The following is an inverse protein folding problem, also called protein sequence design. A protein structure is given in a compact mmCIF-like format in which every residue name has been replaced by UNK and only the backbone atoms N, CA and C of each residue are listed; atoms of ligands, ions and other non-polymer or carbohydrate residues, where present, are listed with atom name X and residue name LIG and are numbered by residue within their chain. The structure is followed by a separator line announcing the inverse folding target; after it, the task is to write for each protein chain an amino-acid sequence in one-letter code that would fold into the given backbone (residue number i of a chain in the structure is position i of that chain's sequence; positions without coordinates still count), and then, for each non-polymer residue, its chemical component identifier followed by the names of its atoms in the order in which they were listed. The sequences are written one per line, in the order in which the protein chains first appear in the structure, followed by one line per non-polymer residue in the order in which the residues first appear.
data_IF_529296253347
#
_entry.id   IF_529296253347
#
_cell.length_a   1.000
_cell.length_b   1.000
_cell.length_c   1.000
_cell.angle_alpha   90.00
_cell.angle_beta   90.00
_cell.angle_gamma   90.00
#
_symmetry.space_group_name_H-M   'P 1'
#
loop_
_entity.id
_entity.type
_entity.pdbx_description
1 polymer ?
#
# COMPACT_ATOMS: atom_id res chain seq x y z
N UNK A 1 22.65 1.83 -13.11
CA UNK A 1 21.59 1.87 -13.30
C UNK A 1 20.21 3.50 -13.57
N UNK A 2 19.67 3.96 -14.33
CA UNK A 2 18.91 4.89 -14.18
C UNK A 2 17.15 4.77 -15.18
N UNK A 3 16.40 4.69 -13.52
CA UNK A 3 14.98 4.52 -13.85
C UNK A 3 14.40 6.02 -13.89
N UNK A 4 13.68 5.75 -15.11
CA UNK A 4 12.74 6.90 -15.46
C UNK A 4 11.69 7.67 -14.44
N UNK A 5 11.33 8.60 -14.56
CA UNK A 5 10.51 9.13 -13.25
C UNK A 5 8.79 9.05 -13.50
N UNK A 6 8.62 8.74 -14.84
CA UNK A 6 7.46 8.32 -15.04
C UNK A 6 7.50 6.66 -14.84
N UNK A 7 8.17 5.99 -15.28
CA UNK A 7 8.11 4.32 -14.61
C UNK A 7 8.32 4.38 -13.18
N UNK A 8 8.85 5.45 -12.13
CA UNK A 8 8.94 4.80 -10.86
C UNK A 8 7.35 4.91 -10.44
N UNK A 9 7.06 6.22 -10.80
CA UNK A 9 5.85 6.62 -10.65
C UNK A 9 4.48 5.88 -11.21
N UNK A 10 4.66 5.13 -12.53
CA UNK A 10 3.39 4.22 -13.00
C UNK A 10 3.61 2.76 -11.71
N UNK A 11 4.56 2.43 -11.82
CA UNK A 11 4.98 1.48 -10.82
C UNK A 11 4.49 1.46 -9.28
N UNK A 12 4.17 3.00 -8.65
CA UNK A 12 3.86 2.91 -7.22
C UNK A 12 2.32 2.94 -7.52
N UNK A 13 2.02 3.56 -8.60
CA UNK A 13 0.64 4.03 -8.80
C UNK A 13 -0.18 2.84 -8.73
N UNK A 14 0.55 1.62 -9.38
CA UNK A 14 -0.23 0.02 -9.65
C UNK A 14 -0.13 -0.26 -8.49
N UNK A 15 1.15 0.12 -7.49
CA UNK A 15 1.17 -0.63 -5.87
C UNK A 15 0.04 -0.32 -5.57
N UNK A 16 -0.41 0.99 -5.17
CA UNK A 16 -1.77 1.68 -4.74
C UNK A 16 -2.90 1.04 -5.66
N UNK A 17 -2.85 0.50 -7.09
CA UNK A 17 -4.15 0.45 -7.34
C UNK A 17 -4.56 -1.02 -7.00
N UNK A 18 -3.48 -2.40 -6.83
CA UNK A 18 -3.51 -2.93 -5.85
C UNK A 18 -3.80 -3.48 -4.59
N UNK A 19 -3.46 -2.51 -3.98
CA UNK A 19 -3.73 -2.21 -2.53
C UNK A 19 -5.50 -1.79 -2.19
N UNK A 20 -5.48 -0.94 -2.48
CA UNK A 20 -7.14 -0.26 -3.13
C UNK A 20 -8.12 -1.26 -3.91
N UNK A 21 -7.46 -2.29 -4.95
CA UNK A 21 -8.49 -3.65 -5.24
C UNK A 21 -8.29 -4.55 -4.60
N UNK A 22 -7.55 -4.96 -3.81
CA UNK A 22 -7.92 -5.55 -2.22
C UNK A 22 -8.99 -5.29 -1.51
N UNK A 23 -8.95 -4.24 -1.11
CA UNK A 23 -9.51 -3.43 -0.06
C UNK A 23 -11.20 -3.56 -0.18
N UNK A 24 -11.18 -3.06 -1.90
CA UNK A 24 -11.98 -3.27 -1.90
C UNK A 24 -13.18 -5.11 -2.59
N UNK A 25 -12.25 -5.40 -3.01
CA UNK A 25 -12.81 -6.87 -3.10
C UNK A 25 -13.28 -7.58 -2.09
N UNK A 26 -12.04 -7.18 -0.66
CA UNK A 26 -12.64 -7.85 0.73
C UNK A 26 -14.22 -7.21 1.63
N UNK A 27 -13.75 -5.59 1.10
CA UNK A 27 -15.48 -4.99 1.42
C UNK A 27 -16.76 -5.67 1.11
N UNK A 28 -16.54 -5.74 -0.47
CA UNK A 28 -17.70 -6.38 -1.22
C UNK A 28 -17.96 -7.62 -0.87
N UNK A 29 -17.37 -8.50 -1.31
CA UNK A 29 -17.18 -10.11 -1.32
C UNK A 29 -17.23 -10.44 -0.01
N UNK A 30 -16.66 -10.02 1.38
CA UNK A 30 -16.70 -10.91 2.67
C UNK A 30 -17.74 -10.49 3.68
N UNK A 31 -17.39 -8.36 3.79
CA UNK A 31 -18.45 -7.89 4.47
C UNK A 31 -19.42 -7.30 3.92
N UNK A 32 -19.77 -7.02 2.64
CA UNK A 32 -20.96 -6.75 2.09
C UNK A 32 -21.67 -5.60 2.46
N UNK A 33 -20.33 -4.46 2.34
CA UNK A 33 -20.56 -3.03 2.84
C UNK A 33 -20.91 -2.31 1.09
N UNK A 34 -21.57 -1.43 1.68
CA UNK A 34 -22.13 -0.46 0.92
C UNK A 34 -21.19 0.53 0.55
N UNK A 35 -21.11 1.47 -0.75
CA UNK A 35 -20.19 2.03 -1.48
C UNK A 35 -19.85 3.00 -0.09
N UNK A 36 -20.81 3.60 0.43
CA UNK A 36 -20.49 4.58 1.53
C UNK A 36 -19.99 4.47 2.73
N UNK A 37 -19.65 2.91 3.14
CA UNK A 37 -19.15 2.37 4.01
C UNK A 37 -17.52 1.89 3.22
N UNK A 38 -17.83 1.41 1.96
CA UNK A 38 -16.41 0.59 1.50
C UNK A 38 -15.44 1.90 1.74
N UNK A 39 -16.17 3.05 0.77
CA UNK A 39 -15.19 4.33 0.24
C UNK A 39 -14.67 4.95 2.28
N UNK A 40 -15.25 5.11 3.02
CA UNK A 40 -15.15 5.48 4.19
C UNK A 40 -14.16 4.81 5.14
N UNK A 41 -14.06 3.39 5.05
CA UNK A 41 -12.93 2.12 5.36
C UNK A 41 -11.66 2.11 4.92
N UNK A 42 -11.88 2.56 3.11
CA UNK A 42 -10.25 3.10 2.79
C UNK A 42 -9.96 4.27 3.45
N UNK A 43 -10.80 5.26 3.01
CA UNK A 43 -9.96 6.35 3.97
C UNK A 43 -9.53 6.16 4.94
N UNK A 44 -10.15 5.79 5.89
CA UNK A 44 -9.38 5.16 7.45
C UNK A 44 -8.32 4.18 7.11
N UNK A 45 -8.70 3.05 6.90
CA UNK A 45 -7.88 2.01 7.48
C UNK A 45 -6.88 1.71 6.23
N UNK A 46 -7.09 2.04 5.35
CA UNK A 46 -6.26 2.19 3.78
C UNK A 46 -5.18 3.06 3.30
N UNK A 47 -5.91 4.40 3.24
CA UNK A 47 -5.02 5.68 2.75
C UNK A 47 -4.09 6.49 4.44
N UNK A 48 -4.52 6.26 5.50
CA UNK A 48 -4.28 6.89 6.63
C UNK A 48 -2.92 5.75 6.96
N UNK A 49 -3.05 4.86 7.17
CA UNK A 49 -1.25 3.97 7.27
C UNK A 49 -0.46 3.55 6.19
N UNK A 50 -0.80 4.27 4.97
CA UNK A 50 -0.34 4.23 3.70
C UNK A 50 0.38 5.68 3.25
N UNK A 51 0.46 6.73 4.61
CA UNK A 51 0.93 7.55 4.40
C UNK A 51 2.59 8.19 4.43
N UNK A 52 3.32 7.18 4.70
CA UNK A 52 4.46 7.29 4.75
C UNK A 52 5.28 7.37 2.85
N UNK A 53 4.27 6.36 2.36
CA UNK A 53 4.50 5.91 0.80
C UNK A 53 3.36 7.03 -0.16
N UNK A 54 2.81 7.54 0.44
CA UNK A 54 2.24 9.29 0.05
C UNK A 54 3.26 10.07 -0.37
N UNK A 55 3.61 10.27 0.81
CA UNK A 55 4.81 11.13 1.20
C UNK A 55 6.13 10.88 0.06
N UNK A 56 6.56 9.87 0.20
CA UNK A 56 7.37 9.40 -0.83
C UNK A 56 7.04 9.22 -2.14
N UNK A 57 5.99 8.96 -2.67
CA UNK A 57 5.64 9.24 -3.94
C UNK A 57 5.54 10.80 -4.52
N UNK A 58 5.64 11.77 -3.43
CA UNK A 58 5.57 13.47 -3.72
C UNK A 58 7.40 13.40 -3.14
N UNK A 59 8.19 12.42 -3.56
CA UNK A 59 9.38 13.13 -3.69
C UNK A 59 10.23 12.87 -4.36
N UNK A 60 11.48 12.89 -4.65
CA UNK A 60 11.95 12.47 -5.94
C UNK A 60 12.49 11.03 -6.47
N UNK A 61 12.26 10.50 -5.59
CA UNK A 61 11.98 8.87 -5.43
C UNK A 61 10.65 8.49 -5.35
N UNK A 62 9.63 8.23 -6.16
CA UNK A 62 8.70 7.95 -6.12
C UNK A 62 8.64 6.82 -6.01
N UNK A 63 9.61 5.42 -6.81
CA UNK A 63 9.98 4.09 -6.30
C UNK A 63 9.82 3.91 -4.99
N UNK A 64 10.11 4.47 -4.22
CA UNK A 64 10.35 4.29 -3.03
C UNK A 64 8.15 3.52 -2.12
N UNK A 65 8.01 4.63 -2.57
CA UNK A 65 6.20 4.53 -2.64
C UNK A 65 6.01 3.04 -2.78
N UNK A 66 6.74 2.22 -3.88
CA UNK A 66 5.94 1.07 -4.11
C UNK A 66 6.25 0.12 -3.40
N UNK A 67 7.64 0.32 -2.41
CA UNK A 67 7.96 -1.17 -1.05
C UNK A 67 6.55 -0.39 -0.17
N UNK A 68 5.75 0.72 0.48
CA UNK A 68 5.15 1.15 1.29
C UNK A 68 3.91 0.40 0.41
N UNK A 69 3.72 0.61 -0.38
CA UNK A 69 2.45 -0.32 -0.88
C UNK A 69 2.46 -1.81 -0.76
N UNK A 70 3.98 -2.27 -1.31
CA UNK A 70 3.46 -3.82 -1.43
C UNK A 70 4.03 -4.59 0.29
N UNK A 71 4.82 -3.62 0.70
CA UNK A 71 4.51 -3.96 2.48
C UNK A 71 3.20 -4.16 2.98
N UNK A 72 2.07 -2.96 2.35
CA UNK A 72 1.16 -3.08 3.22
C UNK A 72 0.16 -4.15 2.99
N UNK A 73 0.38 -4.66 1.85
CA UNK A 73 -0.53 -5.60 1.07
C UNK A 73 -0.85 -7.15 1.75
N UNK A 74 0.34 -7.47 1.84
CA UNK A 74 0.03 -8.62 2.59
C UNK A 74 -0.51 -8.41 3.99
N UNK A 75 -0.89 -7.54 5.04
CA UNK A 75 -1.75 -7.32 6.07
C UNK A 75 -3.34 -6.97 5.80
N UNK A 76 -3.71 -6.71 4.15
CA UNK A 76 -4.72 -6.88 3.73
C UNK A 76 -5.17 -8.14 3.55
N UNK A 77 -4.48 -8.89 2.74
CA UNK A 77 -4.46 -10.54 2.45
C UNK A 77 -4.66 -10.95 3.65
N UNK A 78 -3.77 -11.17 4.69
CA UNK A 78 -3.59 -11.38 5.82
C UNK A 78 -5.41 -11.33 6.91
N UNK A 79 -5.73 -9.91 6.98
CA UNK A 79 -7.34 -9.52 7.27
C UNK A 79 -8.47 -10.21 6.81
N UNK A 80 -8.27 -10.56 5.05
CA UNK A 80 -9.01 -11.20 4.48
C UNK A 80 -9.29 -12.74 4.75
N UNK A 81 -7.70 -13.45 4.97
CA UNK A 81 -7.68 -14.65 5.33
C UNK A 81 -8.38 -14.86 6.77
N UNK A 82 -8.20 -14.27 8.21
CA UNK A 82 -8.92 -14.21 9.24
C UNK A 82 -9.94 -14.17 8.92
N UNK A 83 -10.97 -12.96 8.90
CA UNK A 83 -11.95 -12.32 8.85
C UNK A 83 -12.87 -13.59 8.16
N UNK A 84 -12.36 -13.50 6.32
CA UNK A 84 -13.50 -14.64 5.34
C UNK A 84 -12.96 -15.85 5.19
N UNK A 85 -11.74 -16.19 5.58
CA UNK A 85 -11.88 -17.52 5.01
C UNK A 85 -11.35 -18.64 6.52
N UNK A 86 -10.90 -18.04 7.75
CA UNK A 86 -11.48 -18.68 8.63
C UNK A 86 -12.73 -19.14 9.76
N UNK A 87 -13.74 -19.91 9.90
CA UNK A 87 -14.65 -19.87 10.91
C UNK A 87 -14.85 -19.18 12.10
N UNK A 88 -15.46 -18.17 11.89
CA UNK A 88 -15.27 -17.12 13.37
C UNK A 88 -16.59 -17.75 14.67
N UNK A 89 -15.88 -18.37 15.50
CA UNK A 89 -16.89 -18.81 16.86
C UNK A 89 -17.67 -17.98 17.63
N UNK A 90 -17.36 -16.39 17.34
CA UNK A 90 -17.26 -15.52 18.28
C UNK A 90 -17.71 -13.80 17.27
N UNK A 91 -18.40 -13.24 17.85
CA UNK A 91 -18.93 -11.83 17.74
C UNK A 91 -17.66 -10.87 18.01
N UNK A 92 -17.24 -9.79 17.59
CA UNK A 92 -16.62 -8.85 16.82
C UNK A 92 -15.23 -9.04 17.23
N UNK A 93 -14.38 -10.71 16.24
CA UNK A 93 -13.05 -10.70 15.66
C UNK A 93 -13.10 -9.59 14.39
N UNK A 94 -13.91 -9.17 13.75
CA UNK A 94 -13.43 -8.41 12.80
C UNK A 94 -12.79 -6.61 12.89
N UNK A 95 -13.54 -6.16 13.96
CA UNK A 95 -13.23 -4.70 14.44
C UNK A 95 -11.34 -4.81 14.71
N UNK A 96 -11.19 -6.01 15.67
CA UNK A 96 -9.75 -5.94 15.87
C UNK A 96 -8.67 -6.57 15.42
N UNK A 97 -8.91 -6.87 14.21
CA UNK A 97 -7.95 -7.57 12.80
C UNK A 97 -7.30 -6.00 12.02
N UNK A 98 -8.53 -5.10 12.03
CA UNK A 98 -8.01 -3.78 11.45
C UNK A 98 -7.73 -2.89 12.23
N UNK A 99 -7.49 -2.82 13.34
CA UNK A 99 -6.75 -2.31 14.30
C UNK A 99 -5.21 -2.98 14.19
N UNK A 100 -5.04 -4.01 13.89
CA UNK A 100 -3.91 -4.66 13.66
C UNK A 100 -3.24 -3.99 12.48
N UNK A 101 -4.43 -4.31 11.07
CA UNK A 101 -3.71 -3.64 10.13
C UNK A 101 -3.63 -2.44 10.08
N UNK A 102 -4.22 -1.37 10.67
CA UNK A 102 -3.71 -0.09 10.95
C UNK A 102 -2.46 0.37 11.11
N UNK A 103 -1.84 -0.50 12.69
CA UNK A 103 -0.76 -0.30 13.40
C UNK A 103 0.40 -0.93 12.69
N UNK A 104 0.14 -2.20 12.68
CA UNK A 104 1.49 -2.88 11.96
C UNK A 104 1.42 -2.77 10.35
N UNK A 105 0.23 -2.28 9.72
CA UNK A 105 0.50 -1.94 8.52
C UNK A 105 1.16 -0.55 8.03
N UNK A 106 0.79 0.10 9.20
CA UNK A 106 1.74 1.42 9.24
C UNK A 106 2.83 1.66 9.13
N UNK A 107 3.53 0.67 10.01
CA UNK A 107 4.83 0.27 10.53
C UNK A 107 5.58 -0.29 9.20
N UNK A 108 5.00 -1.25 8.95
CA UNK A 108 5.31 -2.22 7.72
C UNK A 108 5.63 -1.32 6.55
N UNK A 109 4.26 -0.07 6.16
CA UNK A 109 4.46 0.52 4.89
C UNK A 109 5.95 1.93 5.58
N UNK A 110 5.95 1.76 6.51
CA UNK A 110 7.50 3.06 6.10
C UNK A 110 8.58 2.08 6.67
N UNK A 111 8.49 0.67 6.85
CA UNK A 111 10.01 -0.16 6.74
C UNK A 111 10.00 -0.42 5.09
N UNK A 112 8.63 -0.49 4.19
CA UNK A 112 9.01 -1.11 3.00
C UNK A 112 9.74 0.46 2.13
N UNK A 113 8.94 1.42 2.63
CA UNK A 113 9.70 2.77 2.31
C UNK A 113 10.92 2.60 2.05
N UNK A 114 11.42 2.60 3.33
CA UNK A 114 13.06 3.09 4.09
C UNK A 114 13.47 1.46 3.30
N UNK A 115 12.82 0.50 3.61
CA UNK A 115 13.96 -0.87 2.70
C UNK A 115 14.35 -0.56 1.34
N UNK A 116 13.23 -0.19 0.28
CA UNK A 116 13.25 0.28 -1.37
C UNK A 116 14.48 1.65 -1.33
N UNK A 117 14.26 2.48 -0.74
CA UNK A 117 15.02 3.70 -0.25
C UNK A 117 17.05 3.06 -0.19
N UNK A 118 16.89 2.80 0.93
CA UNK A 118 18.20 1.79 0.99
C UNK A 118 18.65 1.11 -0.19
N UNK A 119 18.03 -0.03 -0.63
CA UNK A 119 17.87 -1.00 -1.71
C UNK A 119 18.39 -0.36 -2.67
N UNK A 120 17.92 0.93 -3.00
CA UNK A 120 18.06 1.67 -4.67
C UNK A 120 19.23 2.65 -4.25
N UNK A 121 19.62 3.34 -3.07
CA UNK A 121 20.67 3.13 -2.62
C UNK A 121 22.09 2.06 -2.92
N UNK A 122 21.87 1.40 -2.27
CA UNK A 122 22.85 0.56 -2.18
C UNK A 122 22.83 -0.19 -3.68
N UNK A 123 22.39 -0.28 -4.47
CA UNK A 123 22.89 -0.59 -5.87
C UNK A 123 22.82 0.34 -6.93
N UNK A 124 22.85 1.44 -6.41
CA UNK A 124 23.01 2.64 -7.01
C UNK A 124 22.31 3.33 -8.49
N UNK A 125 20.85 2.63 -8.08
CA UNK A 125 19.83 2.87 -8.87
C UNK A 125 19.47 4.63 -8.34
N UNK A 126 19.17 5.29 -9.74
CA UNK A 126 18.85 6.61 -9.37
C UNK A 126 17.28 6.93 -10.28
N UNK A 127 16.46 7.65 -9.69
CA UNK A 127 15.36 8.06 -10.33
C UNK A 127 15.16 9.32 -11.33
N UNK A 128 15.77 9.01 -12.29
CA UNK A 128 15.84 10.43 -12.93
C UNK A 128 14.34 11.24 -13.85
N UNK A 129 14.83 12.11 -13.54
CA UNK A 129 13.88 13.05 -14.69
C UNK A 129 14.13 12.89 -15.91
N UNK A 130 13.17 12.50 -16.50
CA UNK A 130 13.22 12.62 -17.66
C UNK A 130 13.70 13.30 -18.62
N UNK A 131 14.83 13.59 -18.81
CA UNK A 131 15.10 14.84 -19.81
C UNK A 131 14.52 14.19 -21.16
N UNK A 132 14.10 15.08 -21.29
CA UNK A 132 13.49 15.55 -22.68
C UNK A 132 14.40 16.48 -23.15
N UNK A 133 16.11 16.39 -23.16
CA UNK A 133 16.22 17.65 -23.39
C UNK A 133 17.00 16.91 -24.92
N UNK A 134 16.59 17.04 -25.40
CA UNK A 134 17.03 16.63 -26.92
C UNK A 134 17.37 17.16 -27.80
N UNK A 135 18.17 17.11 -27.87
CA UNK A 135 18.88 17.80 -28.72
C UNK A 135 18.20 17.67 -29.99
#
# INVERSE_FOLDING_TARGET
MQISYRTALVSSLLGLALVVAMQAYSGITCYEQTWDVLLTNIGIFVMVPLIPAFIALFTRNPLSALGGFLAFLPWLIYAYYVDCMTPHTGAGGASLIYVVVFLYGAASCLLGVLFVAVLMWLMQVKVGKGNHAHK
#
